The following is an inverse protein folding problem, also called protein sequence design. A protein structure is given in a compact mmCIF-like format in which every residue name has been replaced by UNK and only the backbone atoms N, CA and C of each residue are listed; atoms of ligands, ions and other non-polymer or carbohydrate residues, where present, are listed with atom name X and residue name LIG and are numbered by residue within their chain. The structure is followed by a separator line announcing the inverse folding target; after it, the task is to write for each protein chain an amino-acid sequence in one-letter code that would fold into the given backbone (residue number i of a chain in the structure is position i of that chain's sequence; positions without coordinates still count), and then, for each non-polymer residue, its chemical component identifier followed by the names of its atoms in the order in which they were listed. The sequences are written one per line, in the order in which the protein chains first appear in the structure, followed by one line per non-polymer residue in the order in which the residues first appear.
data_IF_737753237751
#
_entry.id   IF_737753237751
#
_cell.length_a   1.000
_cell.length_b   1.000
_cell.length_c   1.000
_cell.angle_alpha   90.00
_cell.angle_beta   90.00
_cell.angle_gamma   90.00
#
_symmetry.space_group_name_H-M   'P 1'
#
loop_
_entity.id
_entity.type
_entity.pdbx_description
1 polymer ?
#
# COMPACT_ATOMS: atom_id res chain seq x y z
N UNK A 1 7.04 7.79 -1.01
CA UNK A 1 6.46 7.96 0.13
C UNK A 1 5.06 7.35 -0.43
N UNK A 2 4.77 6.62 0.90
CA UNK A 2 2.91 5.59 0.60
C UNK A 2 1.52 6.43 1.24
N UNK A 3 1.54 7.36 2.06
CA UNK A 3 1.02 8.21 2.46
C UNK A 3 -0.46 7.25 3.34
N UNK A 4 0.20 6.67 4.22
CA UNK A 4 -0.70 5.75 5.34
C UNK A 4 -1.20 6.95 6.46
N UNK A 5 -2.47 6.76 6.82
CA UNK A 5 -2.99 7.20 8.11
C UNK A 5 -2.96 6.28 9.29
N UNK A 6 -2.22 7.40 10.15
CA UNK A 6 -1.51 7.03 11.67
C UNK A 6 -2.38 5.59 12.37
N UNK A 7 -4.13 5.68 12.15
CA UNK A 7 -5.35 4.54 12.77
C UNK A 7 -4.96 3.76 12.18
N UNK A 8 -4.15 3.19 10.83
CA UNK A 8 -3.82 1.95 10.47
C UNK A 8 -2.18 1.38 11.43
N UNK A 9 -1.80 1.77 12.27
CA UNK A 9 -0.86 1.45 13.03
C UNK A 9 -0.62 0.13 13.25
N UNK A 10 -2.04 -0.64 13.75
CA UNK A 10 -2.32 -2.14 13.90
C UNK A 10 -2.22 -2.92 12.64
N UNK A 11 -2.67 -2.81 11.37
CA UNK A 11 -2.39 -2.73 10.11
C UNK A 11 -1.29 -3.08 9.36
N UNK A 12 -0.37 -1.91 10.19
CA UNK A 12 1.08 -2.02 9.87
C UNK A 12 1.74 -3.07 10.71
N UNK A 13 1.24 -3.46 11.59
CA UNK A 13 2.44 -4.29 12.43
C UNK A 13 2.95 -3.45 13.76
N UNK A 14 2.93 -2.22 13.83
CA UNK A 14 2.96 -1.79 15.21
C UNK A 14 1.90 -1.78 16.44
N UNK A 15 2.68 -1.63 17.83
CA UNK A 15 2.13 -1.67 18.75
C UNK A 15 1.21 -0.27 19.38
N UNK A 16 1.82 0.52 18.96
CA UNK A 16 1.12 1.82 18.91
C UNK A 16 1.27 2.86 18.22
N UNK A 17 0.45 4.22 18.24
CA UNK A 17 0.34 4.94 17.21
C UNK A 17 1.81 5.53 16.94
N UNK A 18 2.48 5.84 18.09
CA UNK A 18 3.84 6.41 18.56
C UNK A 18 4.72 5.28 17.85
N UNK A 19 5.23 4.26 17.71
CA UNK A 19 5.71 3.03 17.46
C UNK A 19 5.47 3.64 15.43
N UNK A 20 4.39 3.75 15.38
CA UNK A 20 4.30 3.92 14.14
C UNK A 20 4.55 5.09 13.37
N UNK A 21 4.36 6.10 14.13
CA UNK A 21 5.13 7.71 14.01
C UNK A 21 6.68 7.56 13.48
N UNK A 22 7.02 7.30 14.96
CA UNK A 22 8.69 6.83 14.92
C UNK A 22 9.63 6.00 13.55
N UNK A 23 8.85 4.85 13.06
CA UNK A 23 9.18 4.17 12.38
C UNK A 23 9.44 4.55 10.71
N UNK A 24 7.98 5.48 10.91
CA UNK A 24 6.93 6.42 9.75
C UNK A 24 8.96 7.50 9.81
N UNK A 25 8.92 8.22 10.69
CA UNK A 25 10.10 9.48 10.11
C UNK A 25 11.79 8.34 10.05
N UNK A 26 11.92 7.14 10.87
CA UNK A 26 13.31 6.97 10.32
C UNK A 26 13.94 6.64 9.09
N UNK A 27 12.91 6.05 8.46
CA UNK A 27 13.67 6.08 7.33
C UNK A 27 12.52 5.74 5.92
N UNK A 28 12.71 6.11 4.71
CA UNK A 28 12.03 5.42 3.26
C UNK A 28 11.97 3.59 3.68
N UNK A 29 13.04 3.04 3.97
CA UNK A 29 13.22 1.55 4.00
C UNK A 29 11.90 1.42 5.06
N UNK A 30 12.19 1.88 6.58
CA UNK A 30 10.74 1.54 6.90
C UNK A 30 9.61 1.91 6.97
N UNK A 31 9.09 3.38 6.16
CA UNK A 31 8.24 3.25 5.47
C UNK A 31 7.71 1.95 4.74
N UNK A 32 8.47 1.90 3.79
CA UNK A 32 8.37 0.77 2.61
C UNK A 32 7.86 -0.74 3.11
N UNK A 33 8.51 -1.12 4.46
CA UNK A 33 8.11 -1.80 5.24
C UNK A 33 6.61 -2.22 5.66
N UNK A 34 6.64 -1.17 6.52
CA UNK A 34 5.00 -1.12 7.31
C UNK A 34 3.66 -0.97 6.23
N UNK A 35 4.33 -0.23 4.49
CA UNK A 35 3.68 -0.46 3.95
C UNK A 35 2.53 -2.05 3.06
N UNK A 36 4.58 -2.72 3.11
CA UNK A 36 4.09 -4.23 3.02
C UNK A 36 3.28 -4.85 3.71
N UNK A 37 3.58 -4.43 5.05
CA UNK A 37 2.92 -5.36 6.01
C UNK A 37 1.16 -4.63 6.06
N UNK A 38 1.19 -3.61 5.44
CA UNK A 38 -0.72 -3.30 5.35
C UNK A 38 -1.12 -4.03 3.94
N UNK A 39 -0.19 -4.05 3.09
CA UNK A 39 -0.86 -5.00 2.12
C UNK A 39 -1.09 -6.27 2.76
N UNK A 40 -0.42 -6.81 3.04
CA UNK A 40 -0.39 -8.40 3.51
C UNK A 40 -1.53 -8.39 4.44
N UNK A 41 -1.69 -7.32 5.40
CA UNK A 41 -3.05 -7.27 6.58
C UNK A 41 -4.15 -7.11 6.03
N UNK A 42 -4.26 -6.10 5.11
CA UNK A 42 -5.59 -5.73 4.46
C UNK A 42 -5.73 -6.57 3.28
N UNK A 43 -5.20 -8.24 3.12
CA UNK A 43 -5.73 -9.01 1.86
C UNK A 43 -5.58 -8.26 0.74
N UNK A 44 -4.95 -7.49 0.48
CA UNK A 44 -4.16 -6.91 -1.11
C UNK A 44 -2.94 -7.93 -1.46
N UNK A 45 -2.32 -8.42 -1.04
CA UNK A 45 -1.02 -9.02 -1.76
C UNK A 45 -1.32 -10.26 -2.43
N UNK A 46 -2.81 -11.26 -2.64
CA UNK A 46 -2.98 -12.45 -3.93
C UNK A 46 -3.51 -11.16 -5.16
N UNK A 47 -4.09 -10.19 -5.18
CA UNK A 47 -4.60 -9.20 -6.09
C UNK A 47 -3.06 -9.00 -6.68
N UNK A 48 -1.72 -8.18 -5.68
CA UNK A 48 -1.15 -7.56 -6.38
C UNK A 48 -0.38 -8.90 -7.35
N UNK A 49 -0.29 -9.86 -6.26
CA UNK A 49 0.75 -10.86 -7.00
C UNK A 49 0.00 -11.54 -8.44
N UNK A 50 -1.03 -11.57 -8.45
CA UNK A 50 -2.08 -12.04 -9.36
C UNK A 50 -2.10 -11.47 -10.58
N UNK A 51 -1.44 -9.77 -10.41
CA UNK A 51 -1.25 -8.72 -11.38
C UNK A 51 -2.96 -8.21 -11.58
N UNK A 52 -4.02 -8.71 -10.70
CA UNK A 52 -5.15 -7.72 -10.84
C UNK A 52 -5.30 -6.22 -10.29
N UNK A 53 -4.31 -5.44 -11.20
CA UNK A 53 -4.37 -4.34 -11.23
C UNK A 53 -5.66 -3.59 -11.03
N UNK A 54 -7.04 -4.14 -11.12
CA UNK A 54 -8.30 -3.19 -10.67
C UNK A 54 -8.62 -3.62 -9.66
N UNK A 55 -8.69 -4.79 -8.60
CA UNK A 55 -8.65 -5.58 -7.63
C UNK A 55 -8.03 -4.78 -6.57
N UNK A 56 -6.48 -4.45 -6.71
CA UNK A 56 -5.65 -4.02 -6.09
C UNK A 56 -5.74 -2.36 -5.72
N UNK A 57 -5.67 -1.94 -7.35
CA UNK A 57 -6.00 -0.09 -6.95
C UNK A 57 -7.78 0.07 -6.34
N UNK A 58 -8.51 -0.95 -6.38
CA UNK A 58 -9.98 -0.47 -5.51
C UNK A 58 -9.58 -0.71 -4.48
N UNK A 59 -8.80 -1.42 -3.76
CA UNK A 59 -8.44 -1.84 -2.21
C UNK A 59 -7.74 -0.81 -1.61
N UNK A 60 -7.04 -0.45 -2.30
CA UNK A 60 -5.49 0.89 -2.25
C UNK A 60 -6.16 2.28 -2.04
N UNK A 61 -6.98 2.30 -2.78
CA UNK A 61 -7.19 4.11 -3.43
C UNK A 61 -8.64 3.81 -3.11
N UNK A 62 -9.36 2.74 -2.99
CA UNK A 62 -11.04 3.22 -2.93
C UNK A 62 -12.07 2.91 -3.75
N UNK A 63 -12.99 2.79 -3.98
CA UNK A 63 -13.97 2.62 -4.89
C UNK A 63 -13.99 3.61 -6.24
N UNK A 64 -13.23 4.42 -6.11
CA UNK A 64 -13.25 5.87 -7.03
C UNK A 64 -12.16 5.88 -7.81
N UNK A 65 -11.05 4.31 -7.41
CA UNK A 65 -10.08 4.28 -8.03
C UNK A 65 -9.81 4.72 -9.77
N UNK A 66 -10.31 4.37 -10.05
CA UNK A 66 -10.78 4.78 -11.61
C UNK A 66 -11.07 5.81 -12.36
N UNK A 67 -11.36 6.61 -11.39
CA UNK A 67 -11.23 7.96 -12.17
C UNK A 67 -10.07 8.51 -12.05
N UNK A 68 -8.85 8.57 -11.30
CA UNK A 68 -7.52 8.22 -11.74
C UNK A 68 -6.57 7.64 -12.33
N UNK A 69 -7.16 6.62 -12.72
CA UNK A 69 -6.68 5.67 -13.36
C UNK A 69 -5.71 4.89 -12.71
N UNK A 70 -5.67 4.39 -11.40
CA UNK A 70 -4.80 3.99 -10.83
C UNK A 70 -4.51 2.44 -11.36
N UNK A 71 -5.47 1.74 -11.77
CA UNK A 71 -5.05 0.61 -12.14
C UNK A 71 -4.65 0.47 -13.68
N UNK A 72 -4.60 1.11 -14.44
CA UNK A 72 -3.96 1.50 -15.73
C UNK A 72 -2.50 2.20 -15.37
N UNK A 73 -2.29 3.28 -14.78
CA UNK A 73 -1.02 3.20 -14.10
C UNK A 73 -0.02 2.48 -13.77
N UNK A 74 -1.05 1.49 -12.55
CA UNK A 74 -0.20 0.23 -12.25
C UNK A 74 0.70 -0.69 -13.38
N UNK A 75 -0.11 -0.65 -14.33
CA UNK A 75 -0.24 -2.05 -15.24
C UNK A 75 0.92 -1.46 -16.29
N UNK A 76 0.69 -0.29 -16.50
CA UNK A 76 1.96 0.54 -17.05
C UNK A 76 3.00 0.08 -16.99
N UNK A 77 3.57 1.14 -15.52
CA UNK A 77 4.23 0.92 -15.07
C UNK A 77 5.00 -0.95 -14.65
N UNK A 78 3.96 -1.99 -14.58
CA UNK A 78 4.77 -2.93 -14.18
C UNK A 78 5.05 -3.93 -15.47
N UNK A 79 4.57 -2.83 -17.21
CA UNK A 79 4.96 -3.08 -18.37
C UNK A 79 6.22 -2.69 -18.53
N UNK A 80 6.49 -1.54 -18.25
CA UNK A 80 7.87 -1.09 -18.67
C UNK A 80 9.05 -1.40 -17.47
N UNK A 81 9.00 -1.93 -16.33
CA UNK A 81 10.41 -2.50 -15.50
C UNK A 81 10.44 -3.81 -15.82
N UNK A 82 9.27 -4.43 -16.21
CA UNK A 82 9.52 -6.06 -16.48
C UNK A 82 10.46 -6.78 -17.50
#
# INVERSE_FOLDING_TARGET
MFQFMGFNYAACGESSVESFVNAMCESEFKQLVLSARFIKQARMLPSLQAKDWAEFARRYNGPTYAQNNYDKQLEEAYQKYR
#
